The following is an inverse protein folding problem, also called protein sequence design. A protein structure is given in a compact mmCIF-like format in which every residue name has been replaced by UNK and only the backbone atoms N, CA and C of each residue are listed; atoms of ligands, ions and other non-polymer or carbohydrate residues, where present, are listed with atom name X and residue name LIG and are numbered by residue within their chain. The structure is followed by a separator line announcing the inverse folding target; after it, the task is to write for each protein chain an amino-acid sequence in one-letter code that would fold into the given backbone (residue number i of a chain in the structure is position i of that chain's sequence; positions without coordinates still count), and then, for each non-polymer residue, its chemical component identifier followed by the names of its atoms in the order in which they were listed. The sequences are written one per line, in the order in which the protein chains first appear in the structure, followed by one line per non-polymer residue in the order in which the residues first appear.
data_IF_726109528119
#
_entry.id   IF_726109528119
#
_cell.length_a   1.000
_cell.length_b   1.000
_cell.length_c   1.000
_cell.angle_alpha   90.00
_cell.angle_beta   90.00
_cell.angle_gamma   90.00
#
_symmetry.space_group_name_H-M   'P 1'
#
loop_
_entity.id
_entity.type
_entity.pdbx_description
1 polymer ?
#
# COMPACT_ATOMS: atom_id res chain seq x y z
N UNK A 1 -2.90 -11.65 20.88
CA UNK A 1 -0.90 -10.76 19.32
C UNK A 1 -1.84 -10.58 18.82
N UNK A 2 -1.37 -9.17 18.79
CA UNK A 2 -1.98 -7.90 18.30
C UNK A 2 -0.43 -8.08 17.04
N UNK A 3 -1.21 -8.24 15.64
CA UNK A 3 -0.53 -8.34 14.54
C UNK A 3 -0.02 -6.74 14.05
N UNK A 4 -0.80 -6.06 15.22
CA UNK A 4 0.06 -4.40 14.37
C UNK A 4 0.81 -3.98 14.95
N UNK A 5 1.75 -4.07 16.03
CA UNK A 5 2.99 -4.29 16.57
C UNK A 5 4.62 -4.86 16.05
N UNK A 6 4.55 -5.74 15.05
CA UNK A 6 5.49 -6.21 14.44
C UNK A 6 5.97 -5.55 13.06
N UNK A 7 5.34 -4.88 13.01
CA UNK A 7 5.04 -4.24 10.93
C UNK A 7 5.69 -2.44 11.67
N UNK A 8 5.18 -1.87 13.16
CA UNK A 8 5.77 -0.83 13.50
C UNK A 8 7.60 -0.74 14.24
N UNK A 9 7.19 -1.78 15.10
CA UNK A 9 8.99 -2.02 15.84
C UNK A 9 9.87 -2.27 14.48
N UNK A 10 9.68 -2.78 13.30
CA UNK A 10 10.34 -2.91 12.33
C UNK A 10 10.58 -2.00 11.43
N UNK A 11 9.83 -0.32 11.22
CA UNK A 11 9.82 0.46 10.78
C UNK A 11 11.19 1.40 11.55
N UNK A 12 11.27 1.62 12.75
CA UNK A 12 12.28 2.09 13.73
C UNK A 12 13.13 1.35 13.57
N UNK A 13 13.49 -0.14 13.47
CA UNK A 13 14.91 -0.71 13.31
C UNK A 13 15.59 -0.25 11.64
N UNK A 14 14.86 0.27 10.95
CA UNK A 14 15.25 0.48 9.14
C UNK A 14 15.85 2.05 9.47
N UNK A 15 17.31 1.69 8.95
CA UNK A 15 18.12 2.97 8.35
C UNK A 15 17.07 3.66 7.72
N UNK A 16 17.14 5.06 7.30
CA UNK A 16 17.03 6.17 6.60
C UNK A 16 16.77 5.27 5.11
N UNK A 17 18.03 5.07 4.56
CA UNK A 17 18.28 3.92 3.23
C UNK A 17 16.98 3.17 3.35
N UNK A 18 17.32 1.99 3.78
CA UNK A 18 16.05 1.33 3.96
C UNK A 18 14.23 1.79 3.61
N UNK A 19 14.30 2.51 4.41
CA UNK A 19 13.43 3.65 4.85
C UNK A 19 12.42 3.54 3.46
N UNK A 20 13.87 4.76 2.69
CA UNK A 20 13.27 5.28 1.22
C UNK A 20 12.84 3.87 0.24
N UNK A 21 13.70 3.27 0.16
CA UNK A 21 13.83 1.84 -1.03
C UNK A 21 12.46 0.92 -0.25
N UNK A 22 11.92 1.46 0.91
CA UNK A 22 10.53 0.91 1.38
C UNK A 22 9.56 1.31 0.96
N UNK A 23 9.28 2.63 0.96
CA UNK A 23 8.87 3.89 0.46
C UNK A 23 8.60 4.10 -1.15
N UNK A 24 9.78 3.47 -1.89
CA UNK A 24 9.78 3.43 -3.26
C UNK A 24 8.87 2.27 -3.59
N UNK A 25 9.25 1.07 -2.88
CA UNK A 25 8.84 -0.36 -3.37
C UNK A 25 6.83 -0.49 -3.04
N UNK A 26 6.45 0.51 -1.96
CA UNK A 26 5.27 0.47 -1.88
C UNK A 26 4.51 1.94 -2.44
N UNK A 27 5.12 2.81 -3.29
CA UNK A 27 4.58 3.04 -3.97
C UNK A 27 4.40 2.96 -5.40
N UNK A 28 5.19 2.24 -6.02
CA UNK A 28 5.28 1.88 -6.97
C UNK A 28 4.48 0.42 -7.01
N UNK A 29 3.88 -0.53 -6.09
CA UNK A 29 3.07 -1.21 -5.32
C UNK A 29 1.63 -0.64 -5.73
N UNK A 30 1.69 0.70 -5.11
CA UNK A 30 0.02 1.12 -5.60
C UNK A 30 0.07 1.68 -6.52
N UNK A 31 1.07 2.26 -7.80
CA UNK A 31 0.64 2.46 -8.80
C UNK A 31 -0.02 1.20 -9.62
N UNK A 32 0.95 -0.01 -9.35
CA UNK A 32 0.77 -0.79 -10.17
C UNK A 32 -0.22 -1.33 -9.57
N UNK A 33 -1.20 -1.88 -8.21
CA UNK A 33 -2.53 -2.27 -7.71
C UNK A 33 -3.44 -1.05 -8.97
N UNK A 34 -3.15 0.08 -9.01
CA UNK A 34 -4.03 1.45 -9.22
C UNK A 34 -4.25 1.03 -10.89
N UNK A 35 -3.32 0.43 -12.01
CA UNK A 35 -3.17 0.79 -13.11
C UNK A 35 -3.84 -0.66 -13.23
N UNK A 36 -4.05 -1.61 -12.18
CA UNK A 36 -4.65 -3.04 -12.59
C UNK A 36 -5.89 -2.85 -12.59
N UNK A 37 -6.34 -1.86 -11.25
CA UNK A 37 -7.79 -1.52 -10.90
C UNK A 37 -8.04 -0.69 -12.38
N UNK A 38 -7.83 0.24 -12.66
CA UNK A 38 -8.17 0.91 -14.13
C UNK A 38 -7.83 0.09 -15.13
N UNK A 39 -7.20 -1.06 -15.35
CA UNK A 39 -7.31 -1.90 -16.76
C UNK A 39 -8.56 -2.69 -16.46
N UNK A 40 -8.80 -3.43 -15.15
CA UNK A 40 -9.98 -4.26 -14.88
C UNK A 40 -11.59 -3.57 -14.60
N UNK A 41 -11.19 -2.67 -14.52
CA UNK A 41 -12.89 -1.91 -14.25
C UNK A 41 -12.79 -1.26 -16.26
N UNK A 42 -12.13 -1.12 -16.62
CA UNK A 42 -12.33 -0.82 -17.79
C UNK A 42 -12.58 -1.79 -19.10
N UNK A 43 -11.93 -3.23 -18.61
CA UNK A 43 -12.27 -4.37 -19.90
C UNK A 43 -13.57 -5.09 -19.13
N UNK A 44 -13.93 -5.07 -18.18
CA UNK A 44 -15.14 -5.63 -17.15
C UNK A 44 -16.32 -5.35 -17.42
N UNK A 45 -16.25 -4.19 -18.35
CA UNK A 45 -17.63 -3.99 -18.75
C UNK A 45 -18.86 -3.29 -17.89
N UNK A 46 -20.19 -4.12 -18.07
CA UNK A 46 -21.26 -3.90 -16.91
C UNK A 46 -21.14 -5.55 -16.27
N UNK A 47 -20.10 -6.54 -16.05
CA UNK A 47 -20.06 -8.24 -15.73
C UNK A 47 -18.93 -7.86 -14.40
N UNK A 48 -18.51 -6.92 -13.66
CA UNK A 48 -17.88 -6.87 -12.58
C UNK A 48 -18.27 -7.41 -11.73
N UNK A 49 -17.82 -8.47 -10.68
CA UNK A 49 -18.51 -9.18 -9.40
C UNK A 49 -18.71 -7.34 -8.62
N UNK A 50 -19.47 -7.47 -8.01
CA UNK A 50 -20.20 -5.93 -7.17
C UNK A 50 -19.06 -5.76 -6.26
N UNK A 51 -18.12 -6.95 -5.75
CA UNK A 51 -17.30 -6.25 -4.72
C UNK A 51 -15.76 -6.51 -5.35
N UNK A 52 -15.56 -6.31 -6.56
CA UNK A 52 -13.92 -6.45 -7.31
C UNK A 52 -13.52 -5.07 -7.06
N UNK A 53 -14.44 -3.79 -7.12
CA UNK A 53 -13.96 -2.77 -7.55
C UNK A 53 -13.72 -2.24 -5.07
N UNK A 54 -14.74 -2.47 -4.74
CA UNK A 54 -14.15 -2.23 -2.96
C UNK A 54 -13.06 -3.00 -2.78
N UNK A 55 -12.62 -4.47 -2.98
CA UNK A 55 -11.47 -5.23 -2.74
C UNK A 55 -10.53 -4.34 -3.75
N UNK A 56 -9.97 -3.87 -4.40
CA UNK A 56 -8.83 -2.75 -5.04
C UNK A 56 -9.23 -1.94 -4.32
N UNK A 57 -10.08 -0.80 -4.09
CA UNK A 57 -10.03 0.28 -2.97
C UNK A 57 -9.63 0.40 -1.97
N UNK A 58 -9.97 -1.10 -0.98
CA UNK A 58 -9.36 -1.53 0.19
C UNK A 58 -7.75 -1.80 -0.16
N UNK A 59 -7.60 -2.68 -1.08
CA UNK A 59 -6.15 -2.73 -1.21
C UNK A 59 -5.40 -1.64 -1.41
N UNK A 60 -5.93 -0.46 -2.19
CA UNK A 60 -5.16 0.40 -2.52
C UNK A 60 -5.22 1.16 -0.69
N UNK A 61 -6.00 1.45 -0.03
CA UNK A 61 -6.05 1.88 1.46
C UNK A 61 -4.60 1.60 2.41
N UNK A 62 -4.97 -0.02 2.03
CA UNK A 62 -4.23 -0.41 3.04
C UNK A 62 -2.72 -0.12 2.97
N UNK A 63 -1.91 -0.44 1.61
CA UNK A 63 -0.91 0.50 0.64
C UNK A 63 -0.68 1.91 1.39
N UNK A 64 -1.36 3.00 1.19
CA UNK A 64 -1.54 4.11 1.55
C UNK A 64 -0.76 4.43 2.99
N UNK A 65 -1.96 3.82 3.70
CA UNK A 65 -1.47 3.32 5.12
C UNK A 65 -0.22 3.21 5.70
N UNK A 66 0.48 2.20 4.75
CA UNK A 66 1.58 1.59 5.05
C UNK A 66 2.98 2.64 4.65
N UNK A 67 2.63 3.56 3.25
CA UNK A 67 3.24 4.69 2.93
C UNK A 67 3.63 5.67 3.80
N UNK A 68 2.13 6.08 4.28
CA UNK A 68 2.11 7.32 5.51
C UNK A 68 2.78 6.44 6.56
N UNK A 69 2.75 5.72 7.26
CA UNK A 69 3.47 5.10 8.47
C UNK A 69 4.83 5.33 8.02
N UNK A 70 5.46 4.70 6.63
CA UNK A 70 7.13 4.91 6.67
C UNK A 70 7.34 6.38 6.43
N UNK A 71 6.62 6.99 5.58
CA UNK A 71 7.19 8.83 5.70
C UNK A 71 7.41 9.14 7.11
N UNK A 72 6.26 8.67 7.58
CA UNK A 72 6.25 9.12 9.44
C UNK A 72 7.24 8.90 10.26
N UNK A 73 7.55 7.50 9.94
CA UNK A 73 9.16 6.80 10.29
C UNK A 73 10.22 7.43 10.13
N UNK A 74 10.20 8.00 8.56
CA UNK A 74 11.49 9.11 7.85
C UNK A 74 11.51 10.44 8.66
N UNK A 75 10.15 11.19 9.06
CA UNK A 75 10.55 12.37 9.52
C UNK A 75 10.65 12.31 10.76
N UNK A 76 10.80 10.93 11.51
CA UNK A 76 11.02 10.54 13.26
C UNK A 76 12.88 10.61 13.16
N UNK A 77 13.03 10.39 12.13
CA UNK A 77 14.90 9.80 11.78
C UNK A 77 15.62 10.81 11.49
#
# INVERSE_FOLDING_TARGET
MDLKDGLEESLEDLSKKELRELLEKKQDLYDEVKEEMEFTLKNAGHHLPGNTRDNYERELQMIEQEIDKIQTALDKK
#
